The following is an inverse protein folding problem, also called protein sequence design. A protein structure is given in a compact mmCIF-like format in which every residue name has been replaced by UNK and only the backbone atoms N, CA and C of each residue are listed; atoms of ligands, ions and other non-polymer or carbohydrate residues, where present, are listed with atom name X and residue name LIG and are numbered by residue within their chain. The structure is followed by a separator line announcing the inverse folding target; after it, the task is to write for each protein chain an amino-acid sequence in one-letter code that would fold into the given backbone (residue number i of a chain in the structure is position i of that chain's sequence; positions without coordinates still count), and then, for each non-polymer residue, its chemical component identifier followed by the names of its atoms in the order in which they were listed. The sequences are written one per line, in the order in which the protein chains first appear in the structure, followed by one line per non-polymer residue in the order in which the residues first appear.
data_IF_178586004729
#
_entry.id   IF_178586004729
#
_cell.length_a   1.000
_cell.length_b   1.000
_cell.length_c   1.000
_cell.angle_alpha   90.00
_cell.angle_beta   90.00
_cell.angle_gamma   90.00
#
_symmetry.space_group_name_H-M   'P 1'
#
loop_
_entity.id
_entity.type
_entity.pdbx_description
1 polymer ?
#
# COMPACT_ATOMS: atom_id res chain seq x y z
N UNK A 1 -13.00 3.52 1.80
CA UNK A 1 -12.84 4.08 1.07
C UNK A 1 -13.06 5.37 1.02
N UNK A 2 -12.63 6.54 0.75
CA UNK A 2 -14.20 7.55 0.30
C UNK A 2 -13.96 7.86 -1.00
N UNK A 3 -12.52 7.89 -2.13
CA UNK A 3 -12.38 8.57 -3.58
C UNK A 3 -11.81 7.73 -4.16
N UNK A 4 -11.34 6.47 -3.41
CA UNK A 4 -10.41 5.39 -4.56
C UNK A 4 -11.62 4.57 -4.42
N UNK A 5 -11.56 3.98 -5.36
CA UNK A 5 -12.89 2.95 -5.93
C UNK A 5 -12.61 2.06 -6.97
N UNK A 6 -13.24 1.28 -7.78
CA UNK A 6 -13.34 0.55 -8.98
C UNK A 6 -13.62 1.08 -9.97
N UNK A 7 -12.49 1.67 -11.16
CA UNK A 7 -12.61 2.25 -12.27
C UNK A 7 -11.89 4.15 -11.57
N UNK A 8 -10.99 3.62 -10.23
CA UNK A 8 -9.93 5.04 -10.18
C UNK A 8 -9.17 4.90 -10.88
N UNK A 9 -8.71 6.34 -11.91
CA UNK A 9 -7.44 6.00 -12.90
C UNK A 9 -6.52 6.49 -11.76
N UNK A 10 -5.39 5.96 -12.32
CA UNK A 10 -4.54 5.75 -11.31
C UNK A 10 -2.42 6.18 -12.60
N UNK A 11 -2.04 6.73 -11.62
CA UNK A 11 -0.10 6.68 -12.75
C UNK A 11 -0.10 4.91 -12.03
N UNK A 12 0.19 4.49 -13.05
CA UNK A 12 0.82 3.06 -12.98
C UNK A 12 1.98 2.92 -13.60
N UNK A 13 2.85 2.41 -13.60
CA UNK A 13 4.47 1.81 -14.02
C UNK A 13 5.06 2.86 -15.17
N UNK A 14 4.31 4.20 -14.90
CA UNK A 14 4.85 5.05 -16.07
C UNK A 14 3.92 5.49 -17.26
N UNK A 15 2.95 4.69 -16.88
CA UNK A 15 1.78 4.96 -17.77
C UNK A 15 0.10 5.49 -17.12
N UNK A 16 -0.86 5.18 -17.81
CA UNK A 16 -2.06 5.51 -17.14
C UNK A 16 -2.53 3.90 -16.68
N UNK A 17 -3.28 3.76 -15.47
CA UNK A 17 -4.07 2.44 -14.86
C UNK A 17 -5.33 2.65 -14.53
N UNK A 18 -5.73 1.80 -13.69
CA UNK A 18 -7.36 1.59 -13.59
C UNK A 18 -7.02 1.18 -11.97
N UNK A 19 -7.94 1.02 -11.27
CA UNK A 19 -8.51 0.08 -10.21
C UNK A 19 -9.47 -0.33 -10.11
N UNK A 20 -9.08 -1.93 -10.59
CA UNK A 20 -10.16 -3.00 -11.25
C UNK A 20 -10.91 -3.59 -10.02
N UNK A 21 -10.31 -3.56 -9.35
CA UNK A 21 -11.04 -4.98 -7.80
C UNK A 21 -10.07 -4.25 -6.74
N UNK A 22 -10.78 -5.09 -5.73
CA UNK A 22 -9.75 -5.63 -4.65
C UNK A 22 -8.99 -6.65 -5.01
N UNK A 23 -7.68 -6.04 -4.27
CA UNK A 23 -6.55 -6.93 -4.30
C UNK A 23 -7.03 -8.36 -3.64
N UNK A 24 -5.95 -9.61 -3.69
CA UNK A 24 -6.40 -10.70 -3.26
C UNK A 24 -5.95 -10.67 -1.56
N UNK A 25 -4.99 -9.59 -1.41
CA UNK A 25 -4.78 -9.45 0.31
C UNK A 25 -5.41 -8.01 0.84
N UNK A 26 -6.36 -8.27 0.10
CA UNK A 26 -7.62 -6.95 0.52
C UNK A 26 -8.23 -7.09 2.14
N UNK A 27 -8.06 -6.78 3.22
CA UNK A 27 -7.97 -6.61 4.75
C UNK A 27 -8.72 -5.51 5.35
N UNK A 28 -9.87 -5.33 4.83
CA UNK A 28 -10.44 -3.98 5.90
C UNK A 28 -10.82 -3.91 6.92
N UNK A 29 -10.82 -4.95 7.50
CA UNK A 29 -10.92 -5.28 8.75
C UNK A 29 -9.68 -5.58 9.92
N UNK A 30 -8.58 -4.91 9.07
CA UNK A 30 -7.54 -5.06 10.58
C UNK A 30 -7.83 -3.86 11.35
N UNK A 31 -7.19 -4.20 12.61
CA UNK A 31 -6.80 -3.69 13.68
C UNK A 31 -6.64 -2.15 13.51
N UNK A 32 -7.40 -1.10 14.07
CA UNK A 32 -7.34 0.80 13.92
C UNK A 32 -6.76 0.68 15.42
N UNK A 33 -6.03 1.97 15.50
CA UNK A 33 -5.87 3.15 16.51
C UNK A 33 -7.34 3.27 16.73
N UNK A 34 -7.36 4.30 17.85
CA UNK A 34 -8.64 5.08 17.88
C UNK A 34 -8.59 6.31 17.08
N UNK A 35 -7.54 6.47 16.56
CA UNK A 35 -7.53 7.61 15.30
C UNK A 35 -8.20 6.94 14.10
N UNK A 36 -8.84 5.98 13.80
CA UNK A 36 -9.67 4.84 12.77
C UNK A 36 -8.08 4.79 11.87
N UNK A 37 -6.84 4.91 12.32
CA UNK A 37 -5.64 4.94 11.12
C UNK A 37 -5.69 2.49 11.36
N UNK A 38 -5.35 2.36 10.55
CA UNK A 38 -4.87 0.69 10.18
C UNK A 38 -3.18 0.66 10.91
N UNK A 39 -3.24 -0.57 11.93
CA UNK A 39 -2.35 -0.86 12.27
C UNK A 39 -1.44 -1.91 11.34
N UNK A 40 -1.98 -2.51 10.31
CA UNK A 40 -1.30 -3.22 9.40
C UNK A 40 -1.89 -3.19 7.90
N UNK A 41 -1.37 -3.28 7.04
CA UNK A 41 -2.05 -3.39 5.64
C UNK A 41 -3.39 -3.69 4.96
N UNK A 42 -4.70 -2.71 5.10
CA UNK A 42 -5.92 -3.09 4.79
C UNK A 42 -6.20 -2.96 3.70
N UNK A 43 -5.66 -2.24 2.39
CA UNK A 43 -7.04 -1.56 1.74
C UNK A 43 -6.20 -2.11 0.54
N UNK A 44 -5.14 -3.56 0.04
CA UNK A 44 -5.04 -3.63 -1.31
C UNK A 44 -5.46 -3.61 -2.60
N UNK A 45 -5.00 -3.67 -3.67
CA UNK A 45 -5.82 -3.28 -4.64
C UNK A 45 -5.32 -3.61 -6.15
N UNK A 46 -6.53 -4.45 -6.78
CA UNK A 46 -6.03 -5.39 -7.80
C UNK A 46 -6.09 -3.77 -9.09
N UNK A 47 -4.64 -3.67 -10.03
CA UNK A 47 -5.03 -2.94 -10.80
C UNK A 47 -4.06 -3.33 -12.11
N UNK A 48 -5.14 -2.74 -13.54
CA UNK A 48 -4.57 -2.99 -14.67
C UNK A 48 -4.18 -1.83 -15.36
N UNK A 49 -2.77 -1.85 -16.18
CA UNK A 49 -2.83 -0.91 -17.20
C UNK A 49 -1.65 -1.59 -18.27
N UNK A 50 -1.93 -1.04 -19.83
CA UNK A 50 -1.73 -1.28 -20.44
C UNK A 50 0.22 -1.16 -20.66
N UNK A 51 1.09 -2.14 -20.93
CA UNK A 51 2.23 -2.46 -20.72
C UNK A 51 3.33 -1.20 -21.54
N UNK A 52 2.57 -1.16 -22.87
CA UNK A 52 2.87 -0.46 -23.85
C UNK A 52 3.19 1.08 -23.53
N UNK A 53 2.63 1.63 -23.04
CA UNK A 53 3.10 2.72 -21.99
C UNK A 53 3.74 2.77 -21.16
N UNK A 54 4.10 2.00 -20.79
CA UNK A 54 5.05 1.52 -19.25
C UNK A 54 6.06 1.76 -19.46
N UNK A 55 7.06 2.50 -18.32
CA UNK A 55 8.73 2.72 -18.55
C UNK A 55 9.10 1.38 -17.64
N UNK A 56 10.36 1.51 -17.88
CA UNK A 56 11.22 0.79 -17.27
C UNK A 56 12.16 1.11 -15.69
N UNK A 57 11.67 2.30 -16.05
CA UNK A 57 12.01 3.51 -15.01
C UNK A 57 11.20 2.93 -13.85
N UNK A 58 9.67 2.82 -13.50
CA UNK A 58 8.75 2.41 -12.60
C UNK A 58 8.24 0.87 -12.66
N UNK A 59 8.67 -0.06 -13.68
CA UNK A 59 8.50 -1.36 -13.68
C UNK A 59 9.76 -2.06 -14.02
N UNK A 60 10.32 -2.66 -12.57
CA UNK A 60 11.39 -3.06 -12.80
C UNK A 60 11.71 -4.56 -11.69
N UNK A 61 12.04 -5.09 -12.30
CA UNK A 61 12.69 -6.54 -11.84
C UNK A 61 13.12 -6.58 -10.63
N UNK A 62 13.21 -7.13 -9.48
CA UNK A 62 14.08 -6.96 -8.14
C UNK A 62 14.01 -8.57 -8.11
N UNK A 63 15.44 -8.56 -7.08
CA UNK A 63 15.21 -10.24 -6.10
C UNK A 63 15.51 -9.21 -4.17
N UNK A 64 14.66 -10.58 -3.78
CA UNK A 64 14.72 -10.24 -2.10
C UNK A 64 15.06 -11.36 -1.65
N UNK A 65 16.66 -10.79 -0.89
CA UNK A 65 16.91 -12.57 -0.18
C UNK A 65 15.65 -12.88 0.78
N UNK A 66 15.90 -14.09 0.36
CA UNK A 66 15.20 -15.03 1.02
C UNK A 66 13.48 -14.75 0.68
N UNK A 67 13.14 -13.76 -0.28
CA UNK A 67 11.60 -13.90 -0.57
C UNK A 67 12.01 -14.42 -2.08
N UNK A 68 12.62 -13.74 -2.84
CA UNK A 68 12.82 -14.75 -4.47
C UNK A 68 12.30 -13.22 -5.31
N UNK A 69 12.37 -13.65 -6.37
CA UNK A 69 12.03 -12.82 -7.43
C UNK A 69 11.09 -11.72 -7.22
N UNK A 70 11.04 -10.63 -8.08
CA UNK A 70 9.65 -9.77 -7.02
C UNK A 70 9.99 -8.65 -8.29
N UNK A 71 8.57 -7.75 -8.20
CA UNK A 71 8.69 -6.50 -9.44
C UNK A 71 8.07 -5.53 -8.55
N UNK A 72 9.29 -4.55 -8.72
CA UNK A 72 8.83 -3.30 -8.03
C UNK A 72 8.25 -2.90 -9.14
N UNK A 73 6.99 -1.70 -8.83
CA UNK A 73 5.98 -1.43 -9.72
C UNK A 73 5.56 0.06 -8.82
N UNK A 74 5.60 1.04 -10.49
CA UNK A 74 5.19 2.80 -9.68
C UNK A 74 4.13 3.24 -9.57
N UNK A 75 3.20 3.53 -8.71
CA UNK A 75 2.14 3.38 -8.30
C UNK A 75 1.89 4.66 -8.19
N UNK A 76 0.80 5.67 -8.49
CA UNK A 76 0.33 6.47 -7.99
C UNK A 76 -1.23 7.23 -7.91
N UNK A 77 -1.83 7.64 -6.81
CA UNK A 77 -3.04 7.64 -6.78
C UNK A 77 -3.40 9.01 -6.58
N UNK A 78 -4.26 9.98 -7.34
CA UNK A 78 -4.57 10.93 -6.90
C UNK A 78 -5.82 10.81 -6.05
N UNK A 79 -5.80 11.68 -4.87
CA UNK A 79 -7.07 11.99 -3.55
C UNK A 79 -7.48 13.40 -4.26
N UNK A 80 -8.89 13.21 -4.40
CA UNK A 80 -9.24 14.78 -5.05
C UNK A 80 -9.92 15.09 -2.67
N UNK A 81 -9.65 15.74 -3.08
CA UNK A 81 -9.85 16.83 -1.57
C UNK A 81 -11.51 17.34 -1.87
N UNK A 82 -12.54 16.31 -1.50
CA UNK A 82 -13.78 16.83 -1.94
C UNK A 82 -14.46 17.44 -0.69
N UNK A 83 -14.21 17.11 0.64
CA UNK A 83 -14.72 17.89 1.40
C UNK A 83 -13.42 17.78 2.87
N UNK A 84 -14.04 18.00 4.20
CA UNK A 84 -13.00 18.36 5.08
C UNK A 84 -12.42 16.81 5.59
N UNK A 85 -13.19 15.97 5.92
CA UNK A 85 -13.25 14.91 6.48
C UNK A 85 -12.27 14.18 5.46
N UNK A 86 -12.26 14.58 4.02
CA UNK A 86 -10.96 13.64 2.79
C UNK A 86 -9.65 14.30 3.69
N UNK A 87 -9.85 15.78 3.63
CA UNK A 87 -8.54 16.70 3.92
C UNK A 87 -7.85 16.21 5.37
N UNK A 88 -8.78 16.01 6.22
CA UNK A 88 -8.26 15.65 7.40
C UNK A 88 -7.85 13.71 7.36
N UNK A 89 -8.21 13.08 6.33
CA UNK A 89 -7.42 11.81 6.53
C UNK A 89 -6.46 11.66 5.77
N UNK A 90 -5.90 12.88 4.97
CA UNK A 90 -4.55 12.69 4.13
C UNK A 90 -3.54 13.96 4.91
N UNK A 91 -3.90 14.30 5.92
CA UNK A 91 -3.10 15.65 6.68
C UNK A 91 -2.37 14.54 7.71
N UNK A 92 -2.96 13.27 7.69
CA UNK A 92 -2.05 12.13 8.94
C UNK A 92 -0.27 12.23 8.82
N UNK A 93 -0.39 12.30 10.02
CA UNK A 93 1.45 12.12 10.53
C UNK A 93 1.69 10.85 10.67
N UNK A 94 3.27 11.29 10.01
CA UNK A 94 4.26 9.92 10.20
C UNK A 94 4.12 9.25 11.54
N UNK A 95 4.04 9.83 13.00
CA UNK A 95 4.06 9.75 14.41
C UNK A 95 2.64 9.03 15.02
N UNK A 96 1.54 9.21 13.84
CA UNK A 96 0.14 8.49 13.72
C UNK A 96 0.11 7.17 12.87
N UNK A 97 1.18 7.01 12.13
CA UNK A 97 1.05 5.82 11.20
C UNK A 97 1.41 4.71 11.88
N UNK A 98 1.11 3.56 12.86
CA UNK A 98 1.79 2.17 13.14
C UNK A 98 1.83 1.31 12.37
N UNK A 99 2.58 0.50 12.22
CA UNK A 99 2.44 -1.02 11.62
C UNK A 99 3.48 -1.73 12.64
N UNK A 100 3.45 -3.26 12.06
CA UNK A 100 3.82 -4.53 13.19
C UNK A 100 4.93 -4.74 12.65
N UNK A 101 6.20 -4.80 13.93
CA UNK A 101 7.74 -5.38 13.26
C UNK A 101 7.23 -7.31 13.45
N UNK A 102 7.13 -7.85 11.88
CA UNK A 102 7.09 -9.42 11.64
C UNK A 102 8.36 -10.13 10.86
N UNK A 103 8.88 -10.97 11.63
CA UNK A 103 9.51 -12.31 11.32
C UNK A 103 9.25 -12.61 9.84
N UNK A 104 9.85 -11.79 8.73
CA UNK A 104 9.82 -12.25 7.66
C UNK A 104 10.96 -14.03 7.39
N UNK A 105 11.46 -14.21 7.92
CA UNK A 105 11.97 -15.84 8.30
C UNK A 105 11.01 -16.57 7.92
N UNK A 106 10.69 -16.95 9.38
CA UNK A 106 9.52 -17.84 9.94
C UNK A 106 8.16 -17.25 9.57
N UNK A 107 7.53 -16.30 10.64
CA UNK A 107 6.17 -16.03 10.23
C UNK A 107 5.61 -15.87 9.69
N UNK A 108 6.08 -14.79 8.29
CA UNK A 108 5.49 -14.57 6.98
C UNK A 108 5.51 -15.50 6.27
N UNK A 109 6.37 -16.26 6.40
CA UNK A 109 5.93 -17.37 4.91
C UNK A 109 5.11 -18.82 5.67
N UNK A 110 5.56 -18.75 6.82
CA UNK A 110 4.40 -20.40 7.52
C UNK A 110 2.63 -19.53 7.94
N UNK A 111 2.45 -18.34 7.24
CA UNK A 111 1.40 -17.61 8.01
C UNK A 111 1.09 -17.10 9.36
N UNK A 112 2.07 -17.05 10.13
CA UNK A 112 1.74 -17.58 11.71
C UNK A 112 1.28 -15.99 12.34
N UNK A 113 0.30 -16.24 12.86
CA UNK A 113 -0.23 -15.00 13.27
C UNK A 113 0.54 -14.17 14.48
N UNK A 114 0.81 -12.79 14.39
CA UNK A 114 1.45 -12.52 15.80
C UNK A 114 2.52 -11.19 15.02
N UNK A 115 2.93 -10.30 16.01
CA UNK A 115 3.61 -9.15 15.92
C UNK A 115 4.64 -9.14 16.97
N UNK A 116 5.83 -9.05 16.48
CA UNK A 116 7.01 -9.19 17.45
C UNK A 116 7.26 -7.65 18.37
N UNK A 117 6.29 -6.66 17.31
CA UNK A 117 6.05 -5.35 18.65
C UNK A 117 5.86 -4.30 17.41
N UNK A 118 5.34 -3.30 17.63
CA UNK A 118 5.18 -1.97 16.88
C UNK A 118 6.12 -1.12 16.70
N UNK A 119 5.99 -0.11 15.73
CA UNK A 119 6.98 1.16 15.23
C UNK A 119 6.04 1.93 14.38
N UNK A 120 6.21 3.33 14.47
CA UNK A 120 5.20 4.12 14.21
C UNK A 120 6.45 4.66 13.03
N UNK A 121 5.61 5.38 11.48
CA UNK A 121 6.54 5.62 10.35
C UNK A 121 8.02 6.74 10.66
N UNK A 122 7.60 7.53 11.89
CA UNK A 122 8.17 8.72 12.18
C UNK A 122 9.67 8.23 12.76
N UNK A 123 9.33 6.98 13.40
CA UNK A 123 10.57 5.97 14.40
C UNK A 123 11.26 5.31 12.90
N UNK A 124 10.68 4.40 12.14
CA UNK A 124 11.33 3.78 10.88
C UNK A 124 11.89 4.68 9.76
N UNK A 125 11.76 5.80 9.58
CA UNK A 125 12.01 7.42 8.63
C UNK A 125 13.62 7.41 9.45
N UNK A 126 13.38 7.42 10.46
CA UNK A 126 14.74 7.80 11.40
C UNK A 126 16.15 6.99 10.97
N UNK A 127 15.90 5.74 10.31
CA UNK A 127 16.73 4.93 10.08
C UNK A 127 17.10 4.01 11.47
N UNK A 128 16.54 4.08 11.91
CA UNK A 128 16.89 3.19 13.19
C UNK A 128 15.66 3.15 14.15
N UNK A 129 15.25 1.82 14.58
CA UNK A 129 14.45 1.45 15.80
C UNK A 129 14.71 0.65 16.97
N UNK A 130 14.30 0.88 18.07
CA UNK A 130 15.18 0.21 19.18
C UNK A 130 13.77 -0.81 19.43
N UNK A 131 14.53 -2.55 19.56
CA UNK A 131 13.77 -3.55 19.45
C UNK A 131 14.70 -4.35 20.62
N UNK A 132 13.69 -5.25 21.53
CA UNK A 132 14.71 -5.54 22.43
C UNK A 132 15.91 -5.26 23.11
N UNK A 133 15.99 -3.79 23.54
CA UNK A 133 17.16 -3.53 24.05
C UNK A 133 18.52 -3.32 23.11
N UNK A 134 18.09 -3.57 21.85
CA UNK A 134 19.05 -3.29 20.28
C UNK A 134 18.73 -2.29 19.68
N UNK A 135 19.44 -1.16 19.10
CA UNK A 135 18.90 -0.50 18.20
C UNK A 135 19.21 -0.67 16.80
N UNK A 136 18.64 -1.16 16.15
CA UNK A 136 18.21 -2.19 14.56
C UNK A 136 18.28 -1.03 13.48
N UNK A 137 18.84 -1.30 12.46
CA UNK A 137 18.50 -0.20 11.66
C UNK A 137 17.22 -0.71 10.72
N UNK A 138 16.89 0.66 9.98
CA UNK A 138 15.66 0.01 9.68
C UNK A 138 16.11 0.74 7.49
N UNK A 139 15.31 0.38 6.74
CA UNK A 139 15.26 0.31 5.30
C UNK A 139 13.60 0.32 4.84
N UNK A 140 14.12 1.04 3.86
CA UNK A 140 12.16 1.71 3.57
C UNK A 140 12.48 0.35 1.82
N UNK A 141 10.93 -0.21 2.00
CA UNK A 141 11.11 -0.80 0.55
C UNK A 141 10.93 -0.30 -0.76
N UNK A 142 10.09 0.89 -0.45
CA UNK A 142 9.75 1.81 -1.80
C UNK A 142 10.52 2.69 -1.47
N UNK A 143 11.00 3.21 -2.60
CA UNK A 143 11.89 4.55 -2.54
C UNK A 143 10.84 5.78 -2.82
N UNK A 144 11.54 6.78 -1.57
CA UNK A 144 10.84 8.28 -1.50
C UNK A 144 11.55 9.28 -2.59
N UNK A 145 11.97 9.20 -3.27
CA UNK A 145 12.75 10.07 -4.30
C UNK A 145 11.71 9.65 -5.74
N UNK A 146 11.37 8.44 -5.56
CA UNK A 146 10.48 7.91 -7.03
C UNK A 146 9.14 8.19 -6.68
N UNK A 147 8.92 7.94 -5.77
CA UNK A 147 7.74 8.52 -4.74
C UNK A 147 7.05 9.57 -5.16
N UNK A 148 8.15 10.76 -4.66
CA UNK A 148 8.25 12.27 -5.04
C UNK A 148 7.31 12.40 -6.80
N UNK A 149 8.59 11.93 -7.57
CA UNK A 149 8.66 11.98 -8.94
C UNK A 149 7.48 11.63 -9.30
N UNK A 150 6.83 10.61 -8.89
CA UNK A 150 4.95 9.92 -9.44
C UNK A 150 4.47 11.23 -9.12
N UNK A 151 4.04 11.94 -8.22
CA UNK A 151 3.43 12.57 -7.48
C UNK A 151 3.42 13.92 -8.47
N UNK A 152 4.68 14.28 -8.84
CA UNK A 152 5.13 15.82 -9.47
C UNK A 152 4.40 15.29 -10.94
N UNK A 153 4.90 14.57 -11.46
CA UNK A 153 4.74 13.82 -12.84
C UNK A 153 2.74 13.18 -13.11
N UNK A 154 2.29 13.09 -11.73
CA UNK A 154 1.05 13.00 -11.76
C UNK A 154 -0.20 14.47 -11.89
N UNK A 155 1.40 15.39 -10.87
CA UNK A 155 0.12 16.63 -10.74
C UNK A 155 0.27 17.52 -11.99
N UNK A 156 1.50 17.35 -12.92
CA UNK A 156 1.89 17.92 -14.15
C UNK A 156 0.48 17.34 -15.32
N UNK A 157 0.21 15.90 -15.39
CA UNK A 157 -0.67 15.46 -16.35
C UNK A 157 -1.95 16.16 -16.06
N UNK A 158 -1.93 15.84 -14.57
CA UNK A 158 -3.97 16.63 -14.27
C UNK A 158 -3.70 18.15 -14.55
N UNK A 159 -2.74 18.89 -14.13
CA UNK A 159 -2.74 20.35 -14.78
C UNK A 159 -2.66 20.99 -15.91
N UNK A 160 -2.05 20.23 -17.06
CA UNK A 160 -2.42 19.55 -18.59
C UNK A 160 -3.57 19.22 -18.99
N UNK A 161 -4.41 18.66 -18.36
CA UNK A 161 -5.50 17.75 -18.88
C UNK A 161 -5.27 16.47 -19.60
N UNK A 162 -3.93 16.19 -19.85
CA UNK A 162 -3.46 14.67 -20.01
C UNK A 162 -4.31 13.74 -19.34
N UNK A 163 -4.23 14.17 -18.10
CA UNK A 163 -4.80 13.07 -16.99
C UNK A 163 -6.15 13.93 -16.00
N UNK A 164 -7.37 13.23 -16.64
CA UNK A 164 -8.55 13.82 -15.98
C UNK A 164 -8.90 12.74 -14.75
N UNK A 165 -9.09 13.43 -13.33
CA UNK A 165 -9.64 12.72 -12.40
C UNK A 165 -10.98 11.62 -12.55
N UNK A 166 -11.10 10.61 -11.95
CA UNK A 166 -12.45 9.51 -12.00
C UNK A 166 -13.33 9.46 -10.92
N UNK A 167 -14.44 9.84 -10.99
CA UNK A 167 -15.42 9.06 -9.92
C UNK A 167 -15.26 7.71 -10.08
N UNK A 168 -15.02 6.79 -8.67
CA UNK A 168 -15.19 5.49 -9.03
C UNK A 168 -16.49 5.11 -8.95
N UNK A 169 -16.42 4.11 -9.74
CA UNK A 169 -17.88 3.42 -10.41
C UNK A 169 -18.68 2.76 -9.43
N UNK A 170 -17.89 2.39 -8.20
CA UNK A 170 -18.21 1.54 -7.13
C UNK A 170 -17.15 1.37 -6.36
N UNK A 171 -17.41 1.58 -5.08
CA UNK A 171 -16.83 1.44 -4.05
C UNK A 171 -15.91 -0.13 -3.66
N UNK A 172 -14.77 0.08 -2.92
CA UNK A 172 -14.43 -1.40 -2.19
C UNK A 172 -14.62 -1.63 -1.25
N UNK A 173 -14.60 -2.91 -0.79
CA UNK A 173 -15.35 -3.24 0.22
C UNK A 173 -14.66 -2.77 1.82
N UNK A 174 -15.09 -2.00 2.45
CA UNK A 174 -14.51 -1.44 4.08
C UNK A 174 -14.74 -2.23 5.04
N UNK A 175 -14.51 -1.72 5.88
CA UNK A 175 -14.60 -2.36 7.79
C UNK A 175 -16.12 -2.62 7.80
N UNK A 176 -17.60 -1.50 6.98
CA UNK A 176 -18.30 -1.75 7.86
C UNK A 176 -19.39 -2.82 6.19
N UNK A 177 -18.84 -3.25 5.54
CA UNK A 177 -18.90 -4.40 4.38
C UNK A 177 -19.48 -5.37 4.75
N UNK A 178 -19.24 -6.01 6.06
CA UNK A 178 -19.30 -7.28 6.35
C UNK A 178 -18.12 -8.55 5.52
N UNK A 179 -17.04 -7.81 4.48
CA UNK A 179 -16.07 -8.62 4.01
C UNK A 179 -14.97 -9.05 4.80
N UNK A 180 -14.72 -10.25 5.01
CA UNK A 180 -13.92 -10.95 5.74
C UNK A 180 -12.93 -11.40 4.79
N UNK A 181 -11.51 -11.15 4.88
CA UNK A 181 -10.08 -11.66 4.37
C UNK A 181 -10.17 -13.00 4.53
N UNK A 182 -10.14 -13.92 3.49
CA UNK A 182 -9.95 -15.41 3.55
C UNK A 182 -8.60 -15.99 3.15
N UNK A 183 -7.77 -16.24 3.56
CA UNK A 183 -6.33 -16.65 3.56
C UNK A 183 -6.61 -18.06 2.76
N UNK A 184 -5.17 -17.97 1.87
CA UNK A 184 -5.56 -19.69 1.16
C UNK A 184 -5.16 -20.71 2.50
N UNK A 185 -5.65 -21.67 2.86
CA UNK A 185 -5.93 -22.64 3.92
C UNK A 185 -5.35 -23.74 3.00
N UNK A 186 -4.02 -24.02 3.09
CA UNK A 186 -2.90 -25.11 2.63
C UNK A 186 -3.70 -26.31 3.10
N UNK A 187 -3.72 -27.71 2.68
CA UNK A 187 -4.38 -28.58 3.13
C UNK A 187 -2.78 -29.36 3.23
N UNK A 188 -2.48 -30.20 5.00
CA UNK A 188 -1.10 -30.76 5.16
C UNK A 188 -0.94 -31.43 4.18
N UNK A 189 -0.02 -31.94 3.74
CA UNK A 189 0.42 -32.96 3.07
C UNK A 189 0.51 -33.92 3.98
N UNK A 190 -0.33 -35.01 3.92
CA UNK A 190 -0.09 -36.47 4.73
C UNK A 190 1.38 -37.45 4.21
N UNK A 191 2.61 -37.47 4.14
CA UNK A 191 3.37 -37.84 3.80
C UNK A 191 2.89 -39.54 4.45
#
# INVERSE_FOLDING_TARGET
YKTIGIGSRIFLGGGIGYVVWQGTQHNPGVKRKDTGIPQAPAGTLAVLGDLKQMSSSWLVGTSFQGYGVTLTVGVGIPIPILNEEICKYTAVKDEDIWTQIVDYSDAYPQGKKGSLGEANYKQIKSGKISFQGKDIPTANLSSYSKAKEIAETLKKWIEKGDFLLSEPVAPLPDEKSGYSFKPLKERPINE
#
